data_IF_428675338920
#
_entry.id   IF_428675338920
#
_cell.length_a   1.000
_cell.length_b   1.000
_cell.length_c   1.000
_cell.angle_alpha   90.00
_cell.angle_beta   90.00
_cell.angle_gamma   90.00
#
_symmetry.space_group_name_H-M   'P 1'
#
loop_
_entity.id
_entity.type
_entity.pdbx_description
1 polymer ?
#
# COMPACT_ATOMS: atom_id res chain seq x y z
N UNK A 1 1.91 10.45 -22.61
CA UNK A 1 1.67 9.99 -23.70
C UNK A 1 1.58 8.95 -24.38
N UNK A 2 0.94 8.18 -25.17
CA UNK A 2 0.77 6.72 -25.50
C UNK A 2 2.04 6.80 -27.27
N UNK A 3 2.97 6.18 -27.10
CA UNK A 3 3.82 6.16 -28.23
C UNK A 3 2.63 5.50 -29.67
N UNK A 4 3.31 6.84 -30.61
CA UNK A 4 2.23 6.19 -32.26
C UNK A 4 2.43 4.71 -32.42
N UNK A 5 3.32 3.62 -31.69
CA UNK A 5 3.47 2.43 -32.06
C UNK A 5 1.80 1.47 -32.24
N UNK A 6 1.46 1.01 -33.19
CA UNK A 6 0.07 -0.06 -33.16
C UNK A 6 0.46 -1.07 -32.13
N UNK A 7 1.78 -1.25 -32.02
CA UNK A 7 1.64 -2.79 -31.16
C UNK A 7 2.07 -2.39 -29.61
N UNK A 8 2.33 -1.43 -28.91
CA UNK A 8 2.52 -0.16 -27.92
C UNK A 8 1.19 0.08 -27.36
N UNK A 9 0.99 -0.48 -26.16
CA UNK A 9 -0.57 0.40 -25.35
C UNK A 9 0.07 0.07 -23.36
N UNK A 10 -0.09 1.01 -23.42
CA UNK A 10 0.08 1.51 -21.60
C UNK A 10 -1.49 1.10 -20.93
N UNK A 11 -1.24 0.48 -19.66
CA UNK A 11 -2.37 0.23 -18.58
C UNK A 11 -2.06 0.49 -17.10
N UNK A 12 -2.56 1.60 -16.66
CA UNK A 12 -2.02 1.18 -14.96
C UNK A 12 -3.59 0.67 -14.26
N UNK A 13 -2.98 -0.40 -13.18
CA UNK A 13 -4.11 -1.05 -12.36
C UNK A 13 -4.83 0.22 -11.60
N UNK A 14 -6.03 0.53 -10.85
CA UNK A 14 -6.50 1.86 -10.27
C UNK A 14 -6.24 1.04 -8.93
N UNK A 15 -4.80 0.99 -8.43
CA UNK A 15 -4.48 0.52 -6.99
C UNK A 15 -4.74 1.11 -5.90
N UNK A 16 -5.01 2.62 -6.30
CA UNK A 16 -5.17 3.45 -4.96
C UNK A 16 -6.96 3.03 -4.65
N UNK A 17 -7.77 2.70 -5.56
CA UNK A 17 -9.14 1.58 -4.63
C UNK A 17 -8.44 0.84 -3.68
N UNK A 18 -7.96 -0.15 -4.14
CA UNK A 18 -7.49 -1.50 -2.89
C UNK A 18 -6.88 -0.32 -2.04
N UNK A 19 -6.06 0.51 -2.33
CA UNK A 19 -5.37 1.21 -0.97
C UNK A 19 -6.28 1.75 0.15
N UNK A 20 -7.36 2.23 -1.09
CA UNK A 20 -8.46 2.79 0.13
C UNK A 20 -9.34 1.94 1.22
N UNK A 21 -9.19 0.85 0.34
CA UNK A 21 -10.11 -0.45 0.83
C UNK A 21 -9.02 -0.73 2.40
N UNK A 22 -7.92 -1.32 2.10
CA UNK A 22 -6.47 -1.06 3.16
C UNK A 22 -6.44 -0.43 4.43
N UNK A 23 -6.87 0.71 3.92
CA UNK A 23 -6.69 2.22 4.44
C UNK A 23 -7.81 1.94 5.82
N UNK A 24 -8.69 1.83 5.22
CA UNK A 24 -10.39 1.41 6.22
C UNK A 24 -9.72 0.50 6.77
N UNK A 25 -9.23 -1.01 6.25
CA UNK A 25 -8.93 -2.27 7.79
C UNK A 25 -7.84 -1.23 8.80
N UNK A 26 -6.50 -0.73 8.62
CA UNK A 26 -5.89 0.38 8.77
C UNK A 26 -6.78 1.33 10.17
N UNK A 27 -7.57 1.75 9.75
CA UNK A 27 -8.36 2.93 10.20
C UNK A 27 -9.06 1.98 11.69
N UNK A 28 -9.45 0.74 11.11
CA UNK A 28 -10.25 -0.13 11.93
C UNK A 28 -9.59 -0.47 13.09
N UNK A 29 -8.19 -1.01 12.90
CA UNK A 29 -7.29 -1.62 13.64
C UNK A 29 -6.84 -0.50 14.62
N UNK A 30 -6.59 1.02 14.02
CA UNK A 30 -6.21 2.30 14.85
C UNK A 30 -7.34 2.26 16.11
N UNK A 31 -8.64 2.02 15.74
CA UNK A 31 -9.63 2.63 16.21
C UNK A 31 -10.03 1.57 17.39
N UNK A 32 -9.84 0.55 17.04
CA UNK A 32 -9.71 -0.70 18.32
C UNK A 32 -8.30 -0.69 19.20
N UNK A 33 -7.62 -0.06 18.78
CA UNK A 33 -6.43 0.10 19.89
C UNK A 33 -7.05 1.27 20.74
N UNK A 34 -7.71 2.29 20.36
CA UNK A 34 -8.41 3.26 20.68
C UNK A 34 -9.21 3.05 21.75
N UNK A 35 -9.58 2.04 21.59
CA UNK A 35 -10.89 2.00 22.04
C UNK A 35 -10.52 1.00 23.37
N UNK A 36 -9.43 0.09 22.83
CA UNK A 36 -8.93 -0.81 24.09
C UNK A 36 -7.70 0.34 25.01
N UNK A 37 -8.00 0.81 24.85
CA UNK A 37 -7.28 2.41 25.33
C UNK A 37 -5.37 2.15 25.43
N UNK A 38 -4.78 1.15 24.52
CA UNK A 38 -3.97 1.18 24.20
C UNK A 38 -2.85 2.35 23.73
N UNK A 39 -3.75 3.29 22.61
CA UNK A 39 -3.08 4.39 22.41
C UNK A 39 -4.06 5.34 22.07
N UNK A 40 -3.74 6.49 22.70
CA UNK A 40 -4.98 8.20 22.32
C UNK A 40 -5.08 8.15 21.09
N UNK A 41 -6.01 8.84 20.49
CA UNK A 41 -6.23 9.45 19.50
C UNK A 41 -5.60 10.02 18.81
N UNK A 42 -4.71 10.90 19.16
CA UNK A 42 -3.41 11.56 19.03
C UNK A 42 -2.05 10.77 18.82
N UNK A 43 -1.94 9.85 19.01
CA UNK A 43 -0.77 8.38 18.54
C UNK A 43 -1.44 7.58 17.40
N UNK A 44 -2.65 7.70 17.11
CA UNK A 44 -3.23 7.59 15.72
C UNK A 44 -1.82 7.92 13.70
N UNK A 45 -0.67 7.27 14.24
CA UNK A 45 -0.22 7.68 13.65
C UNK A 45 0.29 5.93 12.49
N UNK A 46 0.32 6.98 11.33
CA UNK A 46 0.74 6.04 9.99
C UNK A 46 2.17 6.12 9.78
N UNK A 47 2.86 4.85 9.19
CA UNK A 47 4.04 5.31 8.72
C UNK A 47 4.24 5.00 7.34
N UNK A 48 4.18 5.35 6.17
CA UNK A 48 4.70 4.87 4.77
C UNK A 48 5.54 4.90 3.91
N UNK A 49 6.09 3.93 3.55
CA UNK A 49 7.20 3.74 2.90
C UNK A 49 7.60 3.85 1.18
N UNK A 50 7.69 4.62 0.87
CA UNK A 50 7.44 5.06 -0.53
C UNK A 50 8.68 4.91 -1.62
N UNK A 51 8.54 4.52 -2.83
CA UNK A 51 9.61 4.47 -4.01
C UNK A 51 9.88 5.25 -4.49
N UNK A 52 9.21 6.02 -4.88
CA UNK A 52 9.51 7.20 -5.52
C UNK A 52 8.33 8.54 -5.34
N UNK A 53 8.33 10.08 -5.06
CA UNK A 53 7.11 11.12 -5.71
C UNK A 53 6.50 10.95 -6.78
N UNK A 54 6.22 10.16 -7.30
CA UNK A 54 5.67 9.79 -8.56
C UNK A 54 3.90 9.33 -8.32
N UNK A 55 3.42 10.34 -9.14
CA UNK A 55 1.48 10.70 -9.46
C UNK A 55 1.15 8.84 -8.34
N UNK A 56 1.63 7.45 -9.50
CA UNK A 56 1.18 6.44 -8.70
C UNK A 56 1.16 6.16 -7.18
N UNK A 57 2.52 5.88 -6.54
CA UNK A 57 2.29 6.60 -5.45
C UNK A 57 2.03 7.38 -4.57
N UNK A 58 1.82 8.65 -4.80
CA UNK A 58 0.98 9.82 -3.99
C UNK A 58 -0.64 9.30 -4.02
N UNK A 59 -1.39 8.88 -5.09
CA UNK A 59 -2.52 8.53 -5.09
C UNK A 59 -2.56 7.54 -4.14
N UNK A 60 -1.61 6.15 -4.23
CA UNK A 60 -1.74 5.44 -3.25
C UNK A 60 -1.78 5.83 -1.80
N UNK A 61 -0.81 5.90 -1.47
CA UNK A 61 -0.60 6.85 0.09
C UNK A 61 -2.00 7.63 0.37
N UNK A 62 -2.08 8.84 -0.29
CA UNK A 62 -3.12 9.61 -0.57
C UNK A 62 -4.95 9.19 -0.53
N UNK A 63 -4.72 7.52 -1.17
CA UNK A 63 -6.06 7.24 -0.50
C UNK A 63 -5.99 6.10 0.47
N UNK A 64 -5.32 5.46 0.85
CA UNK A 64 -4.64 5.24 2.07
C UNK A 64 -4.74 5.67 3.45
N UNK A 65 -4.62 6.84 3.30
CA UNK A 65 -4.64 7.71 4.36
C UNK A 65 -5.99 8.04 4.49
N UNK A 66 -6.84 8.46 3.41
CA UNK A 66 -8.33 8.99 3.22
C UNK A 66 -9.08 7.54 3.73
N UNK A 67 -8.41 6.51 3.41
CA UNK A 67 -9.44 5.15 3.54
C UNK A 67 -9.37 5.35 5.49
N UNK A 68 -8.44 5.10 5.91
CA UNK A 68 -7.86 5.04 7.21
C UNK A 68 -8.72 6.46 8.23
N UNK A 69 -9.12 7.96 7.74
CA UNK A 69 -9.47 8.52 8.00
C UNK A 69 -10.98 8.56 8.35
N UNK A 70 -11.49 7.81 7.07
CA UNK A 70 -12.99 7.45 7.35
C UNK A 70 -13.10 6.70 8.40
N UNK A 71 -12.64 6.22 9.31
CA UNK A 71 -12.61 5.60 10.47
C UNK A 71 -11.99 6.10 11.80
N UNK A 72 -11.19 7.11 11.64
CA UNK A 72 -10.12 7.39 12.58
C UNK A 72 -9.85 8.94 11.89
N UNK A 73 -10.50 9.67 11.85
CA UNK A 73 -10.69 11.07 11.42
C UNK A 73 -9.51 11.79 11.94
N UNK A 74 -8.93 12.12 12.56
CA UNK A 74 -7.62 12.49 12.90
C UNK A 74 -6.22 11.82 13.02
N UNK A 75 -6.22 10.81 12.52
CA UNK A 75 -5.24 10.08 11.98
C UNK A 75 -4.07 10.62 10.79
N UNK A 76 -2.85 10.53 11.26
CA UNK A 76 -2.05 11.74 10.74
C UNK A 76 -1.07 10.32 10.20
N UNK A 77 -0.33 10.95 8.44
CA UNK A 77 0.73 10.04 8.07
C UNK A 77 2.00 10.48 8.03
N UNK A 78 3.56 9.56 7.75
CA UNK A 78 4.70 10.23 7.63
C UNK A 78 4.91 9.55 6.53
N UNK A 79 5.24 10.14 4.97
CA UNK A 79 6.21 9.22 4.49
C UNK A 79 7.27 9.22 3.94
N UNK A 80 8.18 8.46 3.81
CA UNK A 80 9.46 8.10 3.87
C UNK A 80 9.62 7.79 1.93
N UNK A 81 10.49 8.40 1.30
CA UNK A 81 11.13 7.93 -0.01
C UNK A 81 12.67 7.47 -0.11
N UNK A 82 12.47 5.94 -0.38
CA UNK A 82 13.53 5.33 -0.62
C UNK A 82 14.48 5.62 -1.84
N UNK A 83 13.66 6.20 -2.75
CA UNK A 83 14.29 6.39 -4.27
C UNK A 83 14.70 5.27 -5.20
N UNK A 84 13.76 4.07 -4.73
CA UNK A 84 14.38 2.61 -5.35
C UNK A 84 12.79 2.53 -5.00
N UNK A 85 12.52 1.18 -6.81
CA UNK A 85 11.42 0.09 -5.98
C UNK A 85 11.83 -1.12 -5.19
N UNK A 86 13.33 -1.23 -5.52
CA UNK A 86 13.62 -2.44 -4.79
C UNK A 86 14.64 -2.35 -3.89
N UNK A 87 14.75 -1.53 -2.91
CA UNK A 87 16.03 -1.75 -1.42
C UNK A 87 15.13 -2.14 -0.30
N UNK A 88 15.73 -3.37 -0.05
CA UNK A 88 15.26 -4.11 1.22
C UNK A 88 15.87 -3.62 2.33
N UNK A 89 17.38 -3.06 2.34
CA UNK A 89 18.18 -2.18 3.37
C UNK A 89 17.30 -1.11 3.96
N UNK A 90 17.33 -0.08 2.81
CA UNK A 90 16.89 1.32 3.24
C UNK A 90 15.39 1.11 3.34
N UNK A 91 14.39 0.23 2.57
CA UNK A 91 12.93 0.19 3.02
C UNK A 91 12.61 -0.28 4.00
N UNK A 92 13.42 -1.15 5.10
CA UNK A 92 13.58 -1.48 6.31
C UNK A 92 13.79 -0.77 7.53
N UNK A 93 15.28 0.38 6.97
CA UNK A 93 15.86 1.11 7.70
C UNK A 93 14.43 2.24 8.07
N UNK A 94 14.19 2.46 6.88
CA UNK A 94 12.94 3.60 6.99
C UNK A 94 11.99 3.18 7.80
N UNK A 95 10.73 2.01 8.10
CA UNK A 95 10.45 1.57 8.92
C UNK A 95 10.46 1.48 9.86
N UNK A 96 11.58 1.31 10.38
CA UNK A 96 12.41 1.49 11.47
C UNK A 96 12.29 2.43 11.97
N UNK A 97 12.72 3.87 11.31
CA UNK A 97 12.52 4.90 11.55
C UNK A 97 11.56 5.24 11.66
N UNK A 98 10.69 5.00 10.95
CA UNK A 98 8.87 5.42 11.38
C UNK A 98 8.46 4.79 12.56
N UNK A 99 8.67 3.54 12.61
CA UNK A 99 8.20 2.87 14.48
C UNK A 99 9.06 3.90 15.55
N UNK A 100 10.19 4.30 15.12
CA UNK A 100 10.69 4.79 16.15
C UNK A 100 9.64 6.43 16.25
N UNK A 101 9.14 6.86 15.35
CA UNK A 101 8.78 8.09 15.29
C UNK A 101 7.31 7.53 16.24
N UNK A 102 6.63 6.57 16.49
CA UNK A 102 6.02 6.04 17.40
C UNK A 102 4.11 5.99 15.96
N UNK A 103 4.78 5.43 14.88
CA UNK A 103 3.63 5.05 13.35
C UNK A 103 3.55 3.44 13.99
N UNK A 104 2.14 3.31 14.56
CA UNK A 104 1.40 2.19 15.07
C UNK A 104 1.15 1.53 13.75
N UNK A 105 1.05 1.87 12.44
CA UNK A 105 0.56 1.02 10.97
C UNK A 105 1.66 1.68 10.01
N UNK A 106 2.19 0.45 9.44
CA UNK A 106 3.52 0.40 8.86
C UNK A 106 3.34 0.37 7.53
N UNK A 107 3.06 0.80 6.46
CA UNK A 107 3.02 0.74 4.80
C UNK A 107 3.37 0.77 3.82
N UNK A 108 3.68 0.25 2.65
CA UNK A 108 4.48 0.52 1.88
C UNK A 108 3.67 0.70 0.34
N UNK A 109 4.64 1.56 -0.62
CA UNK A 109 4.82 1.37 -1.90
C UNK A 109 5.85 1.02 -2.94
N UNK A 110 6.53 -0.16 -2.23
CA UNK A 110 7.74 -0.41 -2.59
C UNK A 110 7.65 -1.42 -3.01
N UNK A 111 8.69 -2.24 -3.28
CA UNK A 111 8.49 -3.62 -3.69
C UNK A 111 8.99 -4.73 -2.77
N UNK A 112 9.80 -4.39 -1.85
CA UNK A 112 10.24 -5.43 -0.67
C UNK A 112 9.67 -5.97 0.49
N UNK A 113 9.87 -7.07 1.11
CA UNK A 113 9.44 -6.98 2.26
C UNK A 113 10.05 -6.51 3.49
N UNK A 114 11.10 -5.72 3.58
CA UNK A 114 11.63 -4.58 4.59
C UNK A 114 10.41 -3.94 5.55
N UNK A 115 9.67 -3.43 4.77
CA UNK A 115 8.34 -2.98 6.24
C UNK A 115 7.93 -3.88 6.96
N UNK A 116 7.45 -5.22 6.29
CA UNK A 116 7.23 -5.88 6.94
C UNK A 116 7.70 -6.50 8.31
N UNK A 117 9.24 -7.14 7.61
CA UNK A 117 9.89 -7.48 8.55
C UNK A 117 10.39 -7.18 9.77
N UNK A 118 10.35 -5.41 9.19
CA UNK A 118 10.78 -3.90 10.43
C UNK A 118 9.42 -4.16 11.88
N UNK A 119 8.08 -4.41 11.13
CA UNK A 119 6.97 -4.88 11.97
C UNK A 119 7.25 -5.98 12.82
N UNK A 120 7.89 -6.92 12.03
CA UNK A 120 7.48 -8.33 12.49
C UNK A 120 9.15 -8.37 14.01
N UNK A 121 9.79 -7.77 13.42
CA UNK A 121 11.27 -8.06 14.36
C UNK A 121 10.97 -6.94 15.83
N UNK A 122 9.99 -6.09 15.14
CA UNK A 122 9.61 -4.80 16.63
C UNK A 122 9.19 -5.81 17.68
N UNK A 123 9.79 -5.46 18.77
CA UNK A 123 9.51 -5.68 20.32
C UNK A 123 9.25 -3.88 20.69
N UNK A 124 8.11 -4.19 21.40
CA UNK A 124 7.58 -2.21 22.26
C UNK A 124 6.26 -2.74 22.90
N UNK A 125 5.74 -2.05 23.52
CA UNK A 125 4.62 -2.25 24.41
C UNK A 125 3.57 -1.99 23.75
N UNK A 126 3.38 -1.04 22.77
CA UNK A 126 2.38 -0.93 21.75
C UNK A 126 2.91 -1.58 20.54
N UNK A 127 2.07 -2.30 20.35
CA UNK A 127 1.81 -3.35 18.59
C UNK A 127 2.06 -2.54 17.66
N UNK A 128 2.92 -2.97 16.69
CA UNK A 128 3.07 -2.42 15.04
C UNK A 128 2.67 -3.26 14.38
N UNK A 129 1.56 -2.59 13.07
CA UNK A 129 1.07 -3.47 11.98
C UNK A 129 1.97 -3.36 10.72
N UNK A 130 1.60 -4.38 9.97
CA UNK A 130 2.07 -4.17 8.89
C UNK A 130 0.95 -3.81 7.35
N UNK A 131 0.67 -3.56 6.40
CA UNK A 131 -0.30 -2.99 5.62
C UNK A 131 0.76 -3.06 4.25
N UNK A 132 0.62 -4.23 3.01
CA UNK A 132 1.28 -4.43 2.49
C UNK A 132 0.93 -4.06 1.25
N UNK A 133 2.05 -3.90 -0.22
CA UNK A 133 1.66 -3.69 -1.23
C UNK A 133 1.86 -5.02 -2.30
N UNK A 134 0.98 -5.05 -3.02
CA UNK A 134 1.26 -5.56 -4.30
C UNK A 134 1.35 -7.29 -3.33
N UNK A 135 1.87 -7.51 -2.88
CA UNK A 135 2.03 -9.01 -2.12
C UNK A 135 1.60 -9.80 -0.71
N UNK A 136 1.10 -10.53 -0.42
CA UNK A 136 0.77 -10.92 0.97
C UNK A 136 2.15 -10.96 1.78
N UNK A 137 2.15 -10.47 2.86
CA UNK A 137 3.34 -10.34 3.62
C UNK A 137 3.17 -11.39 5.24
N UNK A 138 2.07 -12.39 4.72
CA UNK A 138 1.60 -13.38 5.73
C UNK A 138 2.66 -14.06 6.45
N UNK A 139 3.55 -14.71 5.10
CA UNK A 139 4.82 -15.90 5.70
C UNK A 139 5.87 -15.01 6.51
N UNK A 140 5.85 -14.14 6.03
CA UNK A 140 6.87 -13.14 6.75
C UNK A 140 6.93 -12.35 8.12
N UNK A 141 5.73 -12.00 8.18
CA UNK A 141 5.16 -11.32 9.25
C UNK A 141 3.55 -11.26 9.83
N UNK A 142 3.75 -12.58 10.50
CA UNK A 142 2.79 -13.80 10.48
C UNK A 142 1.69 -13.01 12.05
N UNK A 143 2.65 -12.37 12.75
CA UNK A 143 1.64 -11.95 14.18
C UNK A 143 1.69 -10.28 13.54
N UNK A 144 1.67 -9.18 13.00
CA UNK A 144 2.18 -8.32 12.49
C UNK A 144 1.39 -7.50 11.48
N UNK A 145 1.21 -8.42 10.36
CA UNK A 145 0.43 -8.96 8.78
C UNK A 145 -0.98 -8.32 8.89
N UNK A 146 -1.82 -7.09 8.82
CA UNK A 146 -3.28 -7.13 8.98
C UNK A 146 -3.46 -7.13 7.24
N UNK A 147 -2.99 -6.77 6.21
CA UNK A 147 -3.78 -6.72 4.74
C UNK A 147 -3.09 -6.10 3.69
N UNK A 148 -3.07 -6.09 3.11
CA UNK A 148 -2.74 -6.00 1.62
C UNK A 148 -3.66 -5.79 0.33
N UNK A 149 -3.25 -5.07 -0.99
CA UNK A 149 -4.13 -5.09 -1.70
C UNK A 149 -3.31 -5.05 -3.07
N UNK A 150 -3.48 -5.75 -4.29
CA UNK A 150 -2.68 -6.20 -5.33
C UNK A 150 -3.37 -5.93 -6.75
N UNK A 151 -2.92 -5.72 -7.63
CA UNK A 151 -3.81 -5.48 -9.18
C UNK A 151 -3.65 -7.10 -9.49
N UNK A 152 -5.11 -7.05 -9.71
CA UNK A 152 -5.54 -8.20 -11.02
C UNK A 152 -5.29 -7.86 -12.56
N UNK A 153 -4.38 -8.21 -12.96
CA UNK A 153 -4.28 -7.99 -14.22
C UNK A 153 -4.76 -8.90 -14.95
N UNK A 154 -5.64 -10.02 -14.75
CA UNK A 154 -6.46 -11.03 -15.63
C UNK A 154 -7.30 -10.18 -16.17
N UNK A 155 -8.19 -9.52 -15.83
CA UNK A 155 -9.13 -9.11 -16.84
C UNK A 155 -8.29 -8.43 -18.16
N UNK A 156 -7.83 -7.52 -17.62
CA UNK A 156 -7.20 -6.58 -18.98
C UNK A 156 -6.20 -7.50 -19.95
N UNK A 157 -5.35 -8.36 -19.54
CA UNK A 157 -4.32 -9.36 -20.17
C UNK A 157 -5.94 -10.02 -21.31
N UNK A 158 -6.71 -10.66 -20.27
CA UNK A 158 -7.74 -11.55 -21.13
C UNK A 158 -8.32 -10.40 -22.10
N UNK A 159 -9.10 -8.88 -21.88
CA UNK A 159 -9.29 -8.03 -22.77
C UNK A 159 -8.27 -7.69 -24.27
N UNK A 160 -7.58 -7.46 -23.57
CA UNK A 160 -6.12 -7.04 -25.14
C UNK A 160 -6.19 -8.39 -25.48
N UNK A 161 -6.46 -9.47 -24.96
CA UNK A 161 -5.76 -10.96 -26.41
C UNK A 161 -6.91 -10.79 -26.94
N UNK A 162 -8.21 -10.84 -26.23
CA UNK A 162 -9.68 -11.15 -26.87
C UNK A 162 -9.50 -9.68 -28.42
N UNK A 163 -8.94 -8.31 -27.79
CA UNK A 163 -8.92 -7.47 -28.87
C UNK A 163 -7.87 -7.61 -30.16
N UNK A 164 -6.94 -8.55 -29.34
CA UNK A 164 -6.11 -8.85 -31.01
C UNK A 164 -6.46 -10.11 -31.70
N UNK A 165 -7.03 -10.79 -31.23
CA UNK A 165 -7.40 -11.75 -31.58
C UNK A 165 -8.55 -11.43 -32.88
N UNK A 166 -9.63 -10.80 -32.63
CA UNK A 166 -10.72 -9.93 -33.29
C UNK A 166 -10.23 -8.96 -33.99
N UNK A 167 -8.76 -7.93 -34.22
CA UNK A 167 -9.13 -7.14 -35.15
C UNK A 167 -9.32 -6.12 -34.17
N UNK A 168 -9.69 -6.03 -32.85
CA UNK A 168 -10.32 -4.77 -32.36
C UNK A 168 -9.23 -4.09 -31.50
N UNK A 169 -9.62 -2.38 -31.17
CA UNK A 169 -8.75 -1.13 -30.52
C UNK A 169 -8.61 -2.60 -28.66
N UNK A 170 -7.81 -2.44 -28.38
CA UNK A 170 -7.07 -2.55 -26.65
C UNK A 170 -7.93 -1.48 -25.92
N UNK A 171 -8.88 -1.87 -25.24
CA UNK A 171 -9.52 -1.13 -24.31
C UNK A 171 -8.47 -0.64 -23.13
N UNK A 172 -8.97 0.66 -22.41
CA UNK A 172 -7.43 1.32 -21.75
C UNK A 172 -8.45 1.30 -20.23
N UNK A 173 -9.76 1.13 -20.18
CA UNK A 173 -10.21 0.98 -19.43
C UNK A 173 -10.91 -0.45 -18.64
N UNK A 174 -10.64 -0.87 -17.70
CA UNK A 174 -11.02 -2.64 -18.04
C UNK A 174 -11.45 -2.65 -16.36
N UNK A 175 -12.65 -2.78 -15.98
CA UNK A 175 -12.82 -2.81 -14.55
C UNK A 175 -12.52 -4.41 -13.80
N UNK A 176 -12.40 -4.54 -12.50
CA UNK A 176 -12.00 -5.56 -11.98
C UNK A 176 -10.51 -5.69 -11.52
N UNK A 177 -9.96 -4.97 -11.76
CA UNK A 177 -8.19 -4.76 -12.05
C UNK A 177 -7.23 -4.88 -10.59
N UNK A 178 -8.45 -4.41 -9.62
CA UNK A 178 -7.90 -4.39 -8.25
C UNK A 178 -8.55 -5.21 -7.13
#
# INVERSE_FOLDING_TARGET
>A
EEPYLKNYHTFMGAIYQGRYAAGVAAGMKLKELIDDGIISESEAKIGYVGAYPYAEVISGYTAFLLGARSVVPHAVMTVKYTNSWNDYRTEKKYARELIDEHCIIISQHSDTAGPATACEETSSDVPVYNVSYNQSMLDIAPTTYLTGCKINWKPYMKSAIDAVLNDKVIEKHVKGNV
#
